data_IF_440964347613
#
_entry.id   IF_440964347613
#
_cell.length_a   1.000
_cell.length_b   1.000
_cell.length_c   1.000
_cell.angle_alpha   90.00
_cell.angle_beta   90.00
_cell.angle_gamma   90.00
#
_symmetry.space_group_name_H-M   'P 1'
#
loop_
_entity.id
_entity.type
_entity.pdbx_description
1 polymer ?
#
# COMPACT_ATOMS: atom_id res chain seq x y z
N UNK A 1 -28.60 4.19 -35.41
CA UNK A 1 -27.56 4.23 -34.93
C UNK A 1 -26.19 2.96 -35.21
N UNK A 2 -25.46 3.38 -35.56
CA UNK A 2 -24.78 2.58 -36.77
C UNK A 2 -23.96 2.00 -35.69
N UNK A 3 -23.08 0.07 -35.98
CA UNK A 3 -23.03 -0.50 -35.53
C UNK A 3 -21.44 -0.03 -34.58
N UNK A 4 -21.02 0.52 -35.26
CA UNK A 4 -19.37 1.44 -34.80
C UNK A 4 -19.77 2.43 -33.83
N UNK A 5 -20.76 3.38 -34.01
CA UNK A 5 -20.86 4.12 -33.20
C UNK A 5 -21.21 3.34 -31.86
N UNK A 6 -21.86 2.30 -31.36
CA UNK A 6 -21.86 1.94 -30.08
C UNK A 6 -21.11 1.12 -29.54
N UNK A 7 -20.20 0.15 -30.43
CA UNK A 7 -18.17 0.04 -29.91
C UNK A 7 -17.10 0.89 -29.64
N UNK A 8 -17.90 2.70 -30.68
CA UNK A 8 -17.04 3.36 -29.63
C UNK A 8 -17.43 3.77 -28.63
N UNK A 9 -18.51 3.81 -27.81
CA UNK A 9 -19.26 4.33 -27.29
C UNK A 9 -18.65 3.68 -25.81
N UNK A 10 -18.89 1.70 -26.07
CA UNK A 10 -18.68 1.54 -25.71
C UNK A 10 -17.24 1.16 -24.91
N UNK A 11 -16.29 1.07 -25.70
CA UNK A 11 -14.57 1.89 -25.57
C UNK A 11 -14.35 2.64 -24.23
N UNK A 12 -15.17 4.11 -25.15
CA UNK A 12 -15.07 5.18 -24.10
C UNK A 12 -15.44 4.97 -22.51
N UNK A 13 -16.61 4.47 -22.44
CA UNK A 13 -17.14 3.74 -20.93
C UNK A 13 -16.22 3.04 -20.19
N UNK A 14 -15.50 1.80 -21.35
CA UNK A 14 -14.24 1.23 -20.65
C UNK A 14 -13.03 1.82 -20.03
N UNK A 15 -12.72 2.85 -20.89
CA UNK A 15 -11.88 3.65 -20.49
C UNK A 15 -12.04 4.28 -19.92
N UNK A 16 -12.88 5.01 -19.80
CA UNK A 16 -13.35 5.93 -18.66
C UNK A 16 -13.71 4.99 -16.87
N UNK A 17 -14.24 4.06 -16.80
CA UNK A 17 -14.33 3.30 -16.02
C UNK A 17 -12.90 2.61 -15.39
N UNK A 18 -11.90 2.41 -16.32
CA UNK A 18 -10.55 2.42 -15.88
C UNK A 18 -9.79 3.34 -15.29
N UNK A 19 -10.39 4.18 -15.96
CA UNK A 19 -9.28 6.01 -15.80
C UNK A 19 -9.67 6.56 -14.30
N UNK A 20 -11.15 6.35 -13.90
CA UNK A 20 -11.90 6.55 -12.83
C UNK A 20 -11.95 5.96 -11.42
N UNK A 21 -10.91 4.79 -11.53
CA UNK A 21 -9.82 3.89 -10.52
C UNK A 21 -9.13 4.59 -9.69
N UNK A 22 -9.31 5.58 -8.85
CA UNK A 22 -8.34 6.30 -8.21
C UNK A 22 -8.12 4.79 -6.60
N UNK A 23 -7.29 3.57 -7.30
CA UNK A 23 -7.15 2.97 -6.49
C UNK A 23 -5.37 3.32 -6.20
N UNK A 24 -5.16 4.23 -6.44
CA UNK A 24 -3.61 4.59 -6.58
C UNK A 24 -3.05 5.41 -5.13
N UNK A 25 -3.81 5.24 -4.07
CA UNK A 25 -3.76 5.99 -2.76
C UNK A 25 -3.69 4.99 -1.67
N UNK A 26 -4.25 3.65 -1.40
CA UNK A 26 -4.20 2.87 -0.89
C UNK A 26 -2.78 1.86 -0.87
N UNK A 27 -1.77 2.68 0.52
CA UNK A 27 -0.83 2.28 1.05
C UNK A 27 0.06 1.70 0.04
N UNK A 28 1.31 3.02 -0.39
CA UNK A 28 2.23 2.79 -1.12
C UNK A 28 3.96 2.28 -0.22
N UNK A 29 3.30 1.09 0.35
CA UNK A 29 4.22 0.76 1.08
C UNK A 29 4.88 1.41 2.10
N UNK A 30 4.64 2.47 2.97
CA UNK A 30 4.07 2.81 4.07
C UNK A 30 4.06 2.39 5.44
N UNK A 31 3.47 1.38 5.16
CA UNK A 31 3.22 0.47 6.63
C UNK A 31 4.49 -0.09 7.00
N UNK A 32 4.84 -0.12 8.19
CA UNK A 32 5.97 -0.59 8.86
C UNK A 32 5.50 -2.33 8.88
N UNK A 33 4.50 -2.65 9.05
CA UNK A 33 4.14 -4.08 9.25
C UNK A 33 4.42 -5.33 8.26
N UNK A 34 4.41 -3.95 6.98
CA UNK A 34 4.91 -5.62 5.96
C UNK A 34 4.03 -5.78 5.19
N UNK A 35 4.41 -6.72 3.99
CA UNK A 35 3.29 -7.01 3.16
C UNK A 35 2.88 -8.32 3.37
N UNK A 36 1.39 -8.85 3.26
CA UNK A 36 0.90 -10.21 3.46
C UNK A 36 0.26 -9.90 4.75
N UNK A 37 -0.61 -11.30 5.03
CA UNK A 37 -1.31 -11.42 6.64
C UNK A 37 -0.81 -11.93 7.65
N UNK A 38 0.38 -12.87 7.58
CA UNK A 38 1.05 -13.12 8.39
C UNK A 38 2.10 -12.19 8.78
N UNK A 39 2.91 -11.61 7.58
CA UNK A 39 3.74 -10.38 8.17
C UNK A 39 3.09 -9.22 9.03
N UNK A 40 1.79 -9.04 8.71
CA UNK A 40 0.87 -8.02 9.27
C UNK A 40 0.93 -8.77 10.82
N UNK A 41 0.27 -9.68 10.60
CA UNK A 41 0.16 -10.16 12.13
C UNK A 41 0.94 -10.77 12.52
N UNK A 42 2.33 -10.78 12.51
CA UNK A 42 3.54 -10.80 13.20
C UNK A 42 4.55 -9.21 13.62
N UNK A 43 3.83 -8.19 13.05
CA UNK A 43 4.07 -6.80 13.24
C UNK A 43 4.47 -6.14 12.34
N UNK A 44 5.46 -6.90 11.22
CA UNK A 44 6.37 -6.59 10.34
C UNK A 44 7.71 -7.67 10.32
N UNK A 45 7.46 -8.66 11.16
CA UNK A 45 8.28 -9.73 11.48
C UNK A 45 8.96 -10.78 10.06
N UNK A 46 8.26 -10.54 9.27
CA UNK A 46 8.63 -11.24 8.22
C UNK A 46 10.20 -10.73 7.30
N UNK A 47 10.42 -9.46 7.61
CA UNK A 47 11.90 -9.45 7.12
C UNK A 47 12.66 -10.61 7.32
N UNK A 48 12.87 -11.65 8.51
CA UNK A 48 13.44 -12.31 8.87
C UNK A 48 12.68 -13.96 8.66
N UNK A 49 11.38 -13.70 8.57
CA UNK A 49 10.63 -14.85 8.77
C UNK A 49 9.79 -15.51 7.85
N UNK A 50 10.05 -15.81 6.87
CA UNK A 50 9.28 -16.16 5.38
C UNK A 50 8.03 -16.87 5.74
N UNK A 51 6.88 -16.72 5.46
CA UNK A 51 5.89 -17.30 6.29
C UNK A 51 5.18 -17.92 4.88
N UNK A 52 4.74 -16.55 3.99
CA UNK A 52 4.21 -16.33 2.67
C UNK A 52 4.67 -16.28 1.56
N UNK A 53 4.14 -16.02 0.08
CA UNK A 53 4.57 -15.30 -0.86
C UNK A 53 4.80 -14.43 -0.70
N UNK A 54 3.93 -13.53 0.05
CA UNK A 54 4.42 -12.03 0.41
C UNK A 54 5.68 -11.54 0.95
N UNK A 55 6.47 -12.45 1.28
CA UNK A 55 7.69 -12.03 1.41
C UNK A 55 9.06 -12.33 0.68
N UNK A 56 8.15 -11.73 -0.84
CA UNK A 56 8.79 -11.65 -2.06
C UNK A 56 8.90 -9.76 -1.90
N UNK A 57 7.68 -8.97 -1.22
CA UNK A 57 7.37 -7.30 -1.49
C UNK A 57 8.32 -7.06 0.04
N UNK A 58 8.36 -7.76 1.03
CA UNK A 58 8.86 -7.26 2.15
C UNK A 58 10.84 -7.70 2.28
N UNK A 59 11.12 -8.83 1.69
CA UNK A 59 12.30 -9.08 1.77
C UNK A 59 12.28 -10.22 0.63
N UNK A 60 13.12 -10.09 -0.69
CA UNK A 60 12.81 -10.94 -1.91
C UNK A 60 13.67 -12.04 -1.48
N UNK A 61 15.09 -12.00 -0.85
CA UNK A 61 15.58 -12.91 -0.23
C UNK A 61 15.08 -14.18 0.50
N UNK A 62 14.02 -14.06 1.38
CA UNK A 62 13.11 -14.72 2.34
C UNK A 62 12.41 -15.62 1.30
N UNK A 63 12.33 -15.39 -0.78
CA UNK A 63 11.45 -16.43 -0.87
C UNK A 63 12.14 -17.85 -1.72
N UNK A 64 13.59 -17.97 -0.80
CA UNK A 64 14.35 -19.01 -1.05
C UNK A 64 13.84 -20.05 0.07
N UNK A 65 13.30 -19.72 1.44
CA UNK A 65 12.89 -20.04 2.71
C UNK A 65 11.41 -20.62 2.00
N UNK A 66 11.20 -20.32 1.11
CA UNK A 66 9.27 -21.15 0.70
C UNK A 66 9.99 -22.09 0.51
N UNK A 67 9.20 -23.08 1.16
CA UNK A 67 8.87 -24.63 0.70
C UNK A 67 8.10 -25.18 -0.45
N UNK A 68 7.20 -24.65 -0.71
CA UNK A 68 6.70 -24.93 -1.56
C UNK A 68 5.82 -23.50 -2.64
N UNK A 69 5.07 -23.82 -4.02
CA UNK A 69 4.71 -23.13 -4.96
C UNK A 69 3.45 -22.70 -4.01
N UNK A 70 3.23 -21.34 -4.05
CA UNK A 70 2.05 -20.85 -3.51
C UNK A 70 1.49 -19.45 -4.38
N UNK A 71 0.44 -19.13 -4.50
CA UNK A 71 -0.95 -18.61 -5.44
C UNK A 71 -1.85 -18.07 -4.16
N UNK A 72 -1.60 -16.79 -3.77
CA UNK A 72 -2.11 -15.84 -2.79
C UNK A 72 -3.01 -14.56 -3.29
N UNK A 73 -3.80 -14.47 -2.93
CA UNK A 73 -5.23 -13.38 -3.34
C UNK A 73 -5.92 -12.85 -2.64
N UNK A 74 -5.61 -11.35 -1.98
CA UNK A 74 -6.66 -10.97 -0.75
C UNK A 74 -6.45 -9.36 -1.33
N UNK A 75 -7.38 -9.21 -0.27
CA UNK A 75 -7.36 -7.20 -0.20
C UNK A 75 -7.07 -6.92 1.55
N UNK A 76 -6.17 -5.95 1.35
CA UNK A 76 -6.23 -5.03 2.84
C UNK A 76 -6.95 -3.89 2.71
N UNK A 77 -7.83 -3.95 4.15
CA UNK A 77 -8.73 -2.81 4.59
C UNK A 77 -7.56 -2.22 5.34
N UNK A 78 -8.08 -0.83 5.63
CA UNK A 78 -7.29 0.54 6.27
C UNK A 78 -8.18 1.49 6.79
N UNK A 79 -8.61 1.27 8.10
CA UNK A 79 -9.00 2.34 8.94
C UNK A 79 -7.81 3.06 9.59
N UNK A 80 -7.69 4.78 9.06
CA UNK A 80 -6.59 5.14 10.28
C UNK A 80 -7.38 6.39 11.04
N UNK A 81 -7.65 6.63 12.35
CA UNK A 81 -8.03 7.46 13.24
C UNK A 81 -6.81 8.35 13.67
N UNK A 82 -6.91 9.97 13.01
CA UNK A 82 -6.25 10.88 13.21
C UNK A 82 -6.27 11.20 14.74
N UNK A 83 -5.02 11.28 15.39
CA UNK A 83 -5.50 11.32 17.18
C UNK A 83 -4.19 12.36 17.37
N UNK A 84 -3.13 13.04 16.65
CA UNK A 84 -2.68 14.44 16.37
C UNK A 84 -2.74 15.07 15.49
N UNK A 85 -3.03 16.59 15.57
CA UNK A 85 -2.88 17.58 14.79
C UNK A 85 -2.03 18.21 14.77
N UNK A 86 -1.12 19.11 13.54
CA UNK A 86 -0.29 20.18 13.55
C UNK A 86 -0.78 21.21 14.48
N UNK A 87 -0.12 21.91 15.46
CA UNK A 87 -0.47 22.62 16.31
C UNK A 87 0.39 23.55 15.44
N UNK A 88 -0.05 25.53 15.66
CA UNK A 88 1.66 25.70 15.50
C UNK A 88 2.62 26.07 16.32
N UNK A 89 3.85 25.67 15.92
CA UNK A 89 4.91 25.88 16.47
C UNK A 89 4.97 27.08 17.82
N UNK A 90 4.49 27.31 18.65
CA UNK A 90 5.08 28.37 19.68
C UNK A 90 6.40 28.68 19.79
N UNK A 91 6.89 29.84 18.63
CA UNK A 91 8.17 29.82 18.70
C UNK A 91 8.35 30.46 19.92
N UNK A 92 8.07 30.20 21.37
CA UNK A 92 8.68 30.89 22.88
C UNK A 92 9.11 29.26 23.17
N UNK A 93 8.08 28.20 22.44
CA UNK A 93 9.42 26.67 23.01
C UNK A 93 10.09 26.21 22.03
N UNK A 94 10.36 26.80 21.08
CA UNK A 94 11.39 26.62 19.88
C UNK A 94 12.51 26.42 20.92
N UNK A 95 13.45 25.23 20.40
CA UNK A 95 14.98 25.20 21.25
C UNK A 95 15.66 26.07 20.34
N UNK A 96 17.16 26.68 20.89
CA UNK A 96 17.51 27.83 20.31
C UNK A 96 18.75 27.60 19.22
N UNK A 97 18.16 28.38 18.58
CA UNK A 97 19.57 27.63 17.29
C UNK A 97 20.71 28.20 17.23
N UNK A 98 21.45 27.34 17.51
CA UNK A 98 22.99 27.23 17.52
C UNK A 98 23.28 28.37 16.87
N UNK A 99 23.90 29.23 17.00
CA UNK A 99 25.00 30.37 17.00
C UNK A 99 26.74 29.26 15.73
N UNK A 100 26.21 30.05 15.07
CA UNK A 100 27.50 29.56 13.99
C UNK A 100 28.77 30.26 14.75
#
# INVERSE_FOLDING_TARGET
>A
MGKRLKELVNSLIFLSVCTASNFTHAGLGSYLNGAGTNNRALSGAGVAFAEDAMVIATNPAGAVQLKKDQWLVGSIFLTAKQTANASEVNPATAPPVPSL
#
